data_IF_211131198175
#
_entry.id   IF_211131198175
#
_cell.length_a   1.000
_cell.length_b   1.000
_cell.length_c   1.000
_cell.angle_alpha   90.00
_cell.angle_beta   90.00
_cell.angle_gamma   90.00
#
_symmetry.space_group_name_H-M   'P 1'
#
loop_
_entity.id
_entity.type
_entity.pdbx_description
1 polymer ?
#
# COMPACT_ATOMS: atom_id res chain seq x y z
N UNK A 1 -5.94 13.04 36.02
CA UNK A 1 -5.87 13.16 34.70
C UNK A 1 -4.72 14.14 33.79
N UNK A 2 -3.97 13.39 32.83
CA UNK A 2 -3.38 14.43 32.43
C UNK A 2 -3.50 14.59 31.20
N UNK A 3 -4.26 16.06 30.65
CA UNK A 3 -4.59 17.03 29.52
C UNK A 3 -4.10 16.70 28.37
N UNK A 4 -2.97 16.27 28.13
CA UNK A 4 -1.65 16.58 27.53
C UNK A 4 -1.77 15.48 26.21
N UNK A 5 -1.12 15.50 25.01
CA UNK A 5 -1.47 14.57 23.63
C UNK A 5 -1.18 13.27 24.20
N UNK A 6 -2.28 12.28 23.88
CA UNK A 6 -1.95 10.94 23.98
C UNK A 6 -0.56 10.39 24.02
N UNK A 7 -0.03 9.79 24.84
CA UNK A 7 1.15 8.34 24.01
C UNK A 7 1.09 7.15 23.35
N UNK A 8 1.42 6.38 22.30
CA UNK A 8 1.58 5.24 21.75
C UNK A 8 1.18 4.32 22.83
N UNK A 9 1.79 4.47 23.71
CA UNK A 9 1.40 3.34 24.82
C UNK A 9 -0.16 3.77 25.69
N UNK A 10 -0.56 4.87 25.46
CA UNK A 10 -1.69 5.56 25.48
C UNK A 10 -2.87 5.26 25.01
N UNK A 11 -2.65 5.34 23.39
CA UNK A 11 -3.44 4.62 22.52
C UNK A 11 -3.56 3.18 22.15
N UNK A 12 -2.77 2.29 22.48
CA UNK A 12 -2.22 0.89 22.57
C UNK A 12 -3.27 0.53 23.87
N UNK A 13 -3.11 1.12 25.23
CA UNK A 13 -4.37 0.77 26.20
C UNK A 13 -5.33 1.02 25.92
N UNK A 14 -5.98 2.40 25.23
CA UNK A 14 -6.90 3.15 25.21
C UNK A 14 -8.03 1.07 24.30
N UNK A 15 -7.29 1.53 23.11
CA UNK A 15 -7.55 0.25 22.21
C UNK A 15 -7.85 -1.05 22.71
N UNK A 16 -6.90 -1.46 23.55
CA UNK A 16 -6.98 -2.69 24.08
C UNK A 16 -8.10 -2.82 25.42
N UNK A 17 -8.62 -1.65 26.04
CA UNK A 17 -9.78 -1.59 26.90
C UNK A 17 -10.80 -1.51 25.67
N UNK A 18 -11.37 -1.06 24.19
CA UNK A 18 -12.43 -1.16 23.63
C UNK A 18 -12.02 -3.00 22.97
N UNK A 19 -11.10 -3.59 22.38
CA UNK A 19 -11.12 -4.21 22.32
C UNK A 19 -11.49 -5.08 22.77
N UNK A 20 -11.57 -5.26 24.64
CA UNK A 20 -11.93 -6.19 25.37
C UNK A 20 -13.61 -5.95 25.29
N UNK A 21 -13.94 -4.88 25.51
CA UNK A 21 -15.10 -4.73 25.54
C UNK A 21 -16.11 -5.44 23.83
N UNK A 22 -15.39 -5.21 23.21
CA UNK A 22 -15.85 -5.26 21.54
C UNK A 22 -16.22 -6.66 21.48
N UNK A 23 -15.06 -7.96 22.26
CA UNK A 23 -14.95 -9.53 22.31
C UNK A 23 -16.24 -9.84 23.00
N UNK A 24 -17.22 -8.77 24.16
CA UNK A 24 -18.08 -9.71 24.21
C UNK A 24 -19.25 -9.59 23.27
N UNK A 25 -19.63 -8.95 22.35
CA UNK A 25 -20.32 -9.04 21.05
C UNK A 25 -19.91 -9.35 19.53
N UNK A 26 -18.50 -9.77 19.59
CA UNK A 26 -17.93 -10.35 18.75
C UNK A 26 -16.77 -11.18 18.83
N UNK A 27 -17.43 -12.34 18.50
CA UNK A 27 -16.61 -13.88 18.69
C UNK A 27 -15.91 -14.07 18.03
N UNK A 28 -15.46 -13.22 17.23
CA UNK A 28 -14.42 -13.22 16.05
C UNK A 28 -13.10 -12.39 16.26
N UNK A 29 -13.72 -11.08 17.48
CA UNK A 29 -12.31 -10.79 17.98
C UNK A 29 -11.19 -11.57 18.96
N UNK A 30 -12.50 -12.90 19.56
CA UNK A 30 -11.51 -13.63 20.95
C UNK A 30 -10.27 -13.54 19.86
N UNK A 31 -10.18 -14.69 18.85
CA UNK A 31 -9.21 -15.20 18.38
C UNK A 31 -8.30 -14.43 17.38
N UNK A 32 -8.53 -13.18 17.17
CA UNK A 32 -7.74 -11.89 16.48
C UNK A 32 -6.84 -10.96 17.76
N UNK A 33 -5.83 -10.95 17.48
CA UNK A 33 -4.31 -9.60 17.97
C UNK A 33 -4.96 -8.51 17.06
N UNK A 34 -5.41 -7.85 17.75
CA UNK A 34 -6.12 -6.58 17.71
C UNK A 34 -4.77 -5.13 18.10
N UNK A 35 -4.29 -4.28 16.68
CA UNK A 35 -3.05 -3.50 17.39
C UNK A 35 -3.49 -2.14 16.63
N UNK A 36 -2.55 -1.16 16.90
CA UNK A 36 -2.52 -0.20 16.16
C UNK A 36 -2.56 -0.21 14.84
N UNK A 37 -1.18 -0.65 14.48
CA UNK A 37 -0.73 -0.85 13.63
C UNK A 37 -1.59 -2.13 12.39
N UNK A 38 -1.99 -3.13 13.07
CA UNK A 38 -3.50 -3.79 12.47
C UNK A 38 -4.66 -2.46 11.92
N UNK A 39 -5.15 -2.09 12.44
CA UNK A 39 -6.17 -1.23 12.59
C UNK A 39 -5.72 -0.18 11.71
N UNK A 40 -4.45 0.16 11.08
CA UNK A 40 -4.05 0.73 9.95
C UNK A 40 -3.92 0.02 9.02
N UNK A 41 -3.62 -0.95 9.14
CA UNK A 41 -3.21 -1.90 7.41
C UNK A 41 -4.74 -2.03 7.05
N UNK A 42 -5.48 -2.66 8.24
CA UNK A 42 -6.79 -3.12 7.81
C UNK A 42 -7.83 -1.76 7.04
N UNK A 43 -7.03 -0.83 7.76
CA UNK A 43 -8.03 0.63 6.97
C UNK A 43 -7.48 1.28 5.94
N UNK A 44 -6.38 0.64 5.55
CA UNK A 44 -5.65 0.49 3.91
C UNK A 44 -5.98 -0.15 3.08
N UNK A 45 -6.23 -1.38 3.51
CA UNK A 45 -6.90 -2.74 2.74
C UNK A 45 -8.56 -2.38 2.12
N UNK A 46 -8.79 -1.31 3.61
CA UNK A 46 -10.39 -1.06 3.28
C UNK A 46 -10.30 -0.16 1.54
N UNK A 47 -9.60 1.28 1.65
CA UNK A 47 -9.19 1.92 0.86
C UNK A 47 -8.81 1.51 -0.29
N UNK A 48 -8.14 0.50 -0.05
CA UNK A 48 -7.48 -0.27 -1.68
C UNK A 48 -8.60 -1.52 -2.72
N UNK A 49 -9.26 -2.06 -1.32
CA UNK A 49 -10.81 -2.26 -1.54
C UNK A 49 -11.20 -1.62 -2.89
N UNK A 50 -11.90 -0.23 -2.06
CA UNK A 50 -12.66 0.65 -2.94
C UNK A 50 -12.30 1.30 -3.87
N UNK A 51 -10.85 0.83 -4.77
CA UNK A 51 -10.49 1.26 -5.69
C UNK A 51 -9.29 2.60 -5.68
N UNK A 52 -9.19 2.97 -4.42
CA UNK A 52 -8.67 3.97 -4.10
C UNK A 52 -7.01 3.86 -4.40
N UNK A 53 -6.31 4.71 -5.04
CA UNK A 53 -4.78 4.20 -5.64
C UNK A 53 -3.94 4.59 -4.27
N UNK A 54 -2.86 3.18 -4.71
CA UNK A 54 -2.00 3.14 -3.85
C UNK A 54 -1.14 4.24 -2.96
N UNK A 55 -0.99 5.58 -4.00
CA UNK A 55 -0.22 6.49 -3.96
C UNK A 55 -0.97 7.50 -3.14
N UNK A 56 -2.62 7.57 -2.96
CA UNK A 56 -3.14 8.36 -2.24
C UNK A 56 -3.52 7.82 -1.23
N UNK A 57 -3.48 6.30 -0.91
CA UNK A 57 -3.59 5.53 0.20
C UNK A 57 -2.11 5.99 1.06
N UNK A 58 -1.19 6.19 0.15
CA UNK A 58 0.31 6.40 1.09
C UNK A 58 0.52 7.89 1.11
N UNK A 59 -0.36 8.62 1.08
CA UNK A 59 -0.26 10.26 1.17
C UNK A 59 -1.39 10.32 2.34
N UNK A 60 -2.22 9.26 2.69
CA UNK A 60 -3.61 9.04 3.98
C UNK A 60 -2.80 9.20 5.01
N UNK A 61 -2.07 8.26 4.70
CA UNK A 61 -1.80 6.95 5.89
C UNK A 61 -0.62 7.89 6.44
N UNK A 62 0.44 8.41 5.63
CA UNK A 62 1.33 9.70 6.03
C UNK A 62 2.90 8.93 6.39
N UNK A 63 3.17 8.20 4.55
CA UNK A 63 4.26 7.62 4.83
C UNK A 63 5.79 8.46 4.16
N UNK A 64 6.68 8.83 5.20
CA UNK A 64 8.02 8.81 4.76
C UNK A 64 8.81 7.43 3.56
N UNK A 65 8.41 6.36 4.05
CA UNK A 65 8.40 5.29 2.67
C UNK A 65 7.61 4.28 1.88
N UNK A 66 7.87 4.49 0.77
CA UNK A 66 7.39 4.01 -0.35
C UNK A 66 6.94 2.47 -0.23
N UNK A 67 7.99 1.72 0.94
CA UNK A 67 8.43 0.06 0.75
C UNK A 67 7.56 -0.58 1.64
N UNK A 68 6.66 0.07 2.88
CA UNK A 68 5.43 -0.16 3.03
C UNK A 68 3.87 -0.37 2.19
N UNK A 69 3.82 0.48 1.15
CA UNK A 69 2.93 0.69 0.11
C UNK A 69 2.88 -0.39 -1.05
N UNK A 70 4.15 -0.92 -1.72
CA UNK A 70 4.07 -1.93 -1.97
C UNK A 70 3.83 -3.71 -2.02
N UNK A 71 3.61 -3.57 -0.52
CA UNK A 71 2.70 -4.43 0.03
C UNK A 71 1.38 -4.72 -0.05
N UNK A 72 0.78 -3.82 -0.41
CA UNK A 72 -0.69 -3.63 -1.05
C UNK A 72 -0.88 -4.14 -2.36
N UNK A 73 0.37 -3.37 -2.97
CA UNK A 73 0.18 -3.53 -4.56
C UNK A 73 0.12 -5.58 -4.69
N UNK A 74 1.19 -5.99 -3.55
CA UNK A 74 1.31 -7.22 -3.87
C UNK A 74 0.45 -7.96 -3.44
N UNK A 75 -0.19 -7.79 -2.31
CA UNK A 75 -1.90 -8.26 -2.00
C UNK A 75 -2.83 -8.02 -2.54
N UNK A 76 -3.49 -7.23 -3.46
CA UNK A 76 -4.55 -7.36 -4.24
C UNK A 76 -4.12 -7.67 -5.76
N UNK A 77 -4.20 -8.86 -5.99
CA UNK A 77 -4.70 -9.67 -7.29
C UNK A 77 -5.01 -8.95 -8.59
N UNK A 78 -6.71 -8.69 -8.22
CA UNK A 78 -7.60 -8.17 -8.76
C UNK A 78 -7.17 -6.41 -9.17
N UNK A 79 -6.21 -5.68 -8.94
CA UNK A 79 -5.72 -4.43 -9.44
C UNK A 79 -4.90 -4.55 -10.07
N UNK A 80 -4.01 -5.80 -10.10
CA UNK A 80 -3.01 -6.09 -11.64
C UNK A 80 -3.19 -7.13 -12.28
N UNK A 81 -4.53 -7.60 -12.31
CA UNK A 81 -5.23 -8.19 -13.32
C UNK A 81 -6.20 -6.92 -14.28
N UNK A 82 -6.85 -5.77 -13.48
CA UNK A 82 -6.97 -4.96 -13.90
C UNK A 82 -6.21 -4.14 -14.85
N UNK A 83 -5.55 -3.99 -14.10
CA UNK A 83 -4.24 -2.97 -14.86
C UNK A 83 -3.62 -3.92 -15.98
N UNK A 84 -3.01 -4.99 -16.09
CA UNK A 84 -3.34 -5.87 -17.43
C UNK A 84 -4.44 -6.34 -18.42
N UNK A 85 -5.13 -5.61 -17.74
CA UNK A 85 -6.52 -5.61 -18.83
C UNK A 85 -6.85 -4.66 -19.81
N UNK A 86 -6.00 -3.40 -18.80
CA UNK A 86 -6.24 -1.70 -19.77
C UNK A 86 -5.03 -1.82 -21.16
N UNK A 87 -3.80 -2.98 -20.63
CA UNK A 87 -2.97 -3.05 -21.66
C UNK A 87 -3.51 -3.77 -22.70
N UNK A 88 -2.55 -3.13 -23.85
CA UNK A 88 -2.66 -3.89 -25.26
C UNK A 88 -2.43 -5.09 -24.98
N UNK A 89 -2.55 -6.22 -25.49
CA UNK A 89 -1.75 -7.90 -25.71
C UNK A 89 -0.54 -7.45 -25.98
N UNK A 90 0.87 -7.81 -25.61
CA UNK A 90 1.73 -6.91 -25.69
C UNK A 90 2.39 -8.35 -26.80
N UNK A 91 2.12 -7.70 -27.99
CA UNK A 91 2.34 -8.43 -29.24
C UNK A 91 3.73 -8.47 -29.38
N UNK A 92 4.47 -9.43 -29.41
CA UNK A 92 6.23 -9.61 -29.45
C UNK A 92 6.59 -8.58 -30.77
N UNK A 93 6.25 -7.77 -31.05
CA UNK A 93 7.25 -6.67 -32.05
C UNK A 93 8.42 -7.58 -32.02
N UNK A 94 8.96 -8.17 -33.26
CA UNK A 94 10.42 -8.01 -33.36
C UNK A 94 11.45 -6.92 -32.40
N UNK A 95 11.77 -7.65 -31.92
CA UNK A 95 12.78 -7.04 -30.99
C UNK A 95 13.97 -6.50 -32.01
N UNK A 96 13.42 -5.11 -32.22
CA UNK A 96 14.17 -4.64 -33.44
C UNK A 96 15.54 -3.84 -32.84
N UNK A 97 16.20 -4.72 -32.68
CA UNK A 97 17.76 -4.04 -31.86
C UNK A 97 17.60 -2.89 -32.06
N UNK A 98 17.94 -2.08 -31.02
CA UNK A 98 17.93 -0.63 -31.29
C UNK A 98 19.02 -0.11 -31.51
N UNK A 99 18.91 0.21 -33.21
CA UNK A 99 20.44 0.97 -34.03
C UNK A 99 20.33 3.11 -33.45
N UNK A 100 21.29 3.02 -33.05
CA UNK A 100 21.14 4.50 -32.49
C UNK A 100 21.67 5.14 -33.58
N UNK A 101 21.25 5.96 -33.93
CA UNK A 101 21.39 6.90 -35.02
C UNK A 101 23.20 7.63 -34.93
N UNK A 102 23.37 8.17 -36.05
CA UNK A 102 25.21 8.51 -36.11
C UNK A 102 25.02 9.96 -34.87
N UNK A 103 24.15 10.54 -35.12
CA UNK A 103 24.07 11.86 -34.60
C UNK A 103 23.95 11.34 -33.21
N UNK A 104 23.03 9.89 -32.58
CA UNK A 104 23.86 9.91 -31.36
C UNK A 104 24.50 9.28 -30.64
N UNK A 105 25.21 8.44 -31.83
CA UNK A 105 26.86 7.65 -31.94
C UNK A 105 27.78 9.33 -31.58
N UNK A 106 27.66 10.10 -32.49
CA UNK A 106 28.66 11.54 -32.39
C UNK A 106 28.34 12.27 -30.84
N UNK A 107 26.90 12.06 -30.04
CA UNK A 107 26.83 12.78 -28.92
C UNK A 107 27.45 11.92 -28.00
N UNK A 108 27.48 10.90 -27.93
CA UNK A 108 27.92 9.51 -26.83
C UNK A 108 29.32 9.60 -26.91
N UNK A 109 30.29 9.70 -28.22
CA UNK A 109 31.58 10.10 -28.17
C UNK A 109 31.77 11.10 -27.64
N UNK A 110 31.56 12.20 -27.60
CA UNK A 110 31.86 13.76 -27.22
C UNK A 110 31.45 14.07 -25.85
N UNK A 111 31.29 12.77 -25.03
CA UNK A 111 31.17 12.80 -23.46
C UNK A 111 32.20 11.83 -23.21
#
# INVERSE_FOLDING_TARGET
>A
MHGGRLSADGVQALLIRHVANAREHCVILRSKRVSPHVLRHSAAMELLQAGVDCSVIAVWLGHEAMETTLTYLHAHLELKESALGKLKPYERAKAERFRPNDRLLEFLNAL
#
